data_IF_279088732277
#
_entry.id   IF_279088732277
#
_cell.length_a   1.000
_cell.length_b   1.000
_cell.length_c   1.000
_cell.angle_alpha   90.00
_cell.angle_beta   90.00
_cell.angle_gamma   90.00
#
_symmetry.space_group_name_H-M   'P 1'
#
loop_
_entity.id
_entity.type
_entity.pdbx_description
1 polymer ?
#
# COMPACT_ATOMS: atom_id res chain seq x y z
N UNK A 1 17.64 -9.85 4.36
CA UNK A 1 17.52 -8.63 3.80
C UNK A 1 15.73 -8.46 3.94
N UNK A 2 15.66 -7.44 3.94
CA UNK A 2 14.07 -7.00 4.26
C UNK A 2 13.74 -5.63 3.23
N UNK A 3 12.37 -5.90 2.97
CA UNK A 3 11.90 -5.23 1.91
C UNK A 3 10.85 -3.72 2.60
N UNK A 4 10.71 -2.75 2.35
CA UNK A 4 10.00 -2.04 3.08
C UNK A 4 9.10 -1.36 1.95
N UNK A 5 7.56 -1.15 2.62
CA UNK A 5 6.30 -0.49 1.77
C UNK A 5 6.18 0.55 2.68
N UNK A 6 5.68 1.63 1.72
CA UNK A 6 5.42 2.90 1.56
C UNK A 6 4.28 3.88 1.32
N UNK A 7 3.24 3.93 1.48
CA UNK A 7 2.02 4.46 1.48
C UNK A 7 1.83 5.65 1.39
N UNK A 8 1.76 6.52 0.74
CA UNK A 8 1.56 8.17 0.22
C UNK A 8 0.59 8.44 -0.30
N UNK A 9 0.04 9.94 0.52
CA UNK A 9 -0.64 10.61 -0.19
C UNK A 9 -0.30 11.62 -1.03
N UNK A 10 -0.87 11.61 -2.54
CA UNK A 10 -0.62 13.26 -3.18
C UNK A 10 -1.39 13.50 -2.56
N UNK A 11 -0.84 15.05 -2.40
CA UNK A 11 -2.18 15.92 -2.22
C UNK A 11 -1.94 17.15 -3.63
N UNK A 12 -2.79 16.91 -4.33
CA UNK A 12 -2.70 17.93 -5.76
C UNK A 12 -3.28 19.36 -5.38
N UNK A 13 -4.08 19.90 -4.37
CA UNK A 13 -4.60 21.24 -4.00
C UNK A 13 -3.79 21.89 -4.22
N UNK A 14 -2.85 21.60 -3.98
CA UNK A 14 -1.48 22.71 -3.50
C UNK A 14 -0.93 23.10 -4.66
N UNK A 15 -1.12 24.77 -4.93
CA UNK A 15 -0.66 25.57 -5.78
C UNK A 15 0.94 25.60 -6.35
N UNK A 16 1.75 25.14 -5.85
CA UNK A 16 3.17 24.90 -5.74
C UNK A 16 3.63 23.37 -5.58
N UNK A 17 3.15 22.78 -6.29
CA UNK A 17 3.22 21.15 -6.20
C UNK A 17 2.94 19.89 -5.74
N UNK A 18 3.23 18.95 -6.25
CA UNK A 18 2.77 17.72 -5.47
C UNK A 18 3.28 17.84 -4.10
N UNK A 19 2.12 17.51 -2.79
CA UNK A 19 2.84 17.38 -1.34
C UNK A 19 2.66 15.69 -1.25
N UNK A 20 3.16 14.80 -1.01
CA UNK A 20 3.24 13.58 -0.92
C UNK A 20 3.26 13.54 0.82
N UNK A 21 2.88 12.99 1.46
CA UNK A 21 2.42 12.90 2.77
C UNK A 21 2.72 11.09 2.64
N UNK A 22 3.65 10.88 3.58
CA UNK A 22 3.51 9.31 4.30
C UNK A 22 2.30 9.13 4.98
N UNK A 23 1.69 7.93 4.89
CA UNK A 23 0.78 7.34 5.87
C UNK A 23 0.35 6.53 6.55
N UNK A 24 1.41 5.32 5.78
CA UNK A 24 1.25 4.34 6.62
C UNK A 24 2.99 3.45 5.74
N UNK A 25 4.07 2.85 6.75
CA UNK A 25 4.96 1.74 6.50
C UNK A 25 4.62 0.04 6.69
N UNK A 26 5.15 -0.61 5.86
CA UNK A 26 5.40 -2.15 6.24
C UNK A 26 6.59 -2.49 5.89
N UNK A 27 7.13 -2.78 7.26
CA UNK A 27 8.53 -4.07 6.70
C UNK A 27 8.51 -4.89 6.90
N UNK A 28 8.98 -5.63 6.37
CA UNK A 28 8.84 -7.43 6.14
C UNK A 28 10.27 -7.78 5.64
N UNK A 29 10.88 -9.37 6.37
CA UNK A 29 11.90 -9.67 6.44
C UNK A 29 11.56 -10.84 5.16
N UNK A 30 12.75 -10.62 4.63
CA UNK A 30 13.13 -11.61 3.29
C UNK A 30 13.06 -13.16 3.71
N UNK A 31 11.97 -13.57 3.65
CA UNK A 31 12.14 -15.34 3.94
C UNK A 31 10.98 -16.26 4.52
N UNK A 32 9.51 -15.65 4.69
CA UNK A 32 8.23 -15.56 5.28
C UNK A 32 7.08 -15.51 4.14
N UNK A 33 6.94 -15.78 3.02
CA UNK A 33 5.82 -16.05 2.35
C UNK A 33 6.10 -14.81 1.34
N UNK A 34 5.00 -14.35 0.52
CA UNK A 34 5.19 -13.67 -0.38
C UNK A 34 3.72 -12.61 0.85
N UNK A 35 4.33 -11.52 0.96
CA UNK A 35 2.93 -10.64 1.46
C UNK A 35 1.49 -10.95 0.67
N UNK A 36 0.32 -10.76 1.06
CA UNK A 36 -1.15 -10.52 0.39
C UNK A 36 -0.62 -8.79 -0.20
N UNK A 37 0.12 -8.01 0.35
CA UNK A 37 0.23 -6.37 -0.09
C UNK A 37 1.26 -7.47 -1.76
N UNK A 38 2.28 -7.96 -1.40
CA UNK A 38 2.75 -8.54 -3.04
C UNK A 38 1.66 -8.84 -3.83
N UNK A 39 0.63 -9.69 -3.16
CA UNK A 39 -0.23 -9.81 -3.98
C UNK A 39 -1.44 -9.30 -5.07
N UNK A 40 -1.59 -8.26 -3.90
CA UNK A 40 -2.06 -6.94 -4.58
C UNK A 40 -2.08 -6.13 -5.09
N UNK A 41 -0.49 -5.65 -5.13
CA UNK A 41 0.15 -4.78 -5.93
C UNK A 41 1.04 -5.46 -7.35
N UNK A 42 1.46 -6.78 -7.47
CA UNK A 42 2.61 -7.61 -8.33
C UNK A 42 0.88 -8.19 -9.47
N UNK A 43 -0.60 -8.48 -8.90
CA UNK A 43 -1.12 -9.23 -9.85
C UNK A 43 -1.67 -7.97 -11.05
N UNK A 44 -1.28 -6.66 -10.79
CA UNK A 44 -1.57 -5.86 -11.75
C UNK A 44 0.21 -5.32 -11.94
N UNK A 45 0.22 -6.13 -13.11
CA UNK A 45 1.56 -5.64 -13.91
C UNK A 45 2.26 -4.49 -13.87
N UNK A 46 3.15 -4.07 -13.13
CA UNK A 46 3.53 -3.04 -13.31
C UNK A 46 4.00 -2.31 -14.72
N UNK A 47 3.02 -1.82 -14.94
CA UNK A 47 3.20 -1.34 -16.77
C UNK A 47 2.98 -0.05 -16.37
N UNK A 48 4.04 0.38 -16.50
CA UNK A 48 4.71 1.70 -17.36
C UNK A 48 4.43 3.04 -16.29
N UNK A 49 5.60 3.59 -15.82
CA UNK A 49 5.74 5.09 -16.24
C UNK A 49 5.38 6.11 -15.40
N UNK A 50 5.80 6.27 -14.21
CA UNK A 50 5.38 7.74 -13.66
C UNK A 50 7.45 7.86 -14.16
N UNK A 51 7.82 8.69 -14.95
CA UNK A 51 9.39 8.76 -15.57
C UNK A 51 9.78 9.33 -13.84
N UNK A 52 10.72 8.66 -13.41
CA UNK A 52 11.71 9.28 -12.54
C UNK A 52 12.09 9.36 -11.35
N UNK A 53 11.10 8.51 -10.79
CA UNK A 53 11.26 8.22 -8.94
C UNK A 53 10.64 6.38 -9.16
N UNK A 54 10.99 5.94 -8.15
CA UNK A 54 10.93 4.24 -7.74
C UNK A 54 9.76 3.80 -8.02
N UNK A 55 9.49 2.92 -8.44
CA UNK A 55 8.18 2.02 -8.75
C UNK A 55 7.46 1.90 -7.61
N UNK A 56 6.33 2.56 -7.69
CA UNK A 56 4.61 2.78 -6.85
C UNK A 56 3.76 2.83 -7.85
N UNK A 57 2.76 2.10 -7.18
CA UNK A 57 1.36 2.07 -7.69
C UNK A 57 0.36 2.54 -7.39
N UNK A 58 -0.69 3.79 -7.97
CA UNK A 58 -1.76 3.90 -7.95
C UNK A 58 -3.07 2.73 -7.92
N UNK A 59 -3.44 2.99 -6.17
CA UNK A 59 -4.52 1.92 -5.31
C UNK A 59 -5.80 2.50 -5.16
N UNK A 60 -6.97 2.34 -5.42
CA UNK A 60 -8.38 2.37 -4.93
C UNK A 60 -8.50 1.97 -3.68
N UNK A 61 -9.33 2.95 -3.33
CA UNK A 61 -9.90 2.06 -1.51
C UNK A 61 -10.91 1.20 -1.60
N UNK A 62 -11.17 0.60 -2.83
CA UNK A 62 -11.75 -0.70 -2.94
C UNK A 62 -10.50 -1.98 -2.71
N UNK A 63 -9.50 -1.86 -3.65
CA UNK A 63 -8.77 -2.45 -3.76
C UNK A 63 -8.00 -2.77 -2.05
N UNK A 64 -7.73 -1.52 -1.41
CA UNK A 64 -7.02 -1.70 -0.07
C UNK A 64 -7.98 -2.36 1.12
N UNK A 65 -9.31 -2.00 0.71
CA UNK A 65 -10.75 -3.02 1.29
C UNK A 65 -10.49 -4.68 1.20
N UNK A 66 -10.59 -5.04 0.16
CA UNK A 66 -10.33 -6.32 -0.11
C UNK A 66 -9.37 -6.94 0.00
N UNK A 67 -7.81 -5.90 0.18
CA UNK A 67 -6.63 -6.67 0.86
C UNK A 67 -6.73 -6.28 2.24
N UNK A 68 -7.36 -5.70 3.12
CA UNK A 68 -7.84 -5.68 4.58
C UNK A 68 -8.99 -7.26 4.42
N UNK A 69 -9.74 -7.66 4.08
CA UNK A 69 -10.75 -8.51 4.36
C UNK A 69 -9.56 -9.75 3.76
N UNK A 70 -8.84 -9.49 2.76
CA UNK A 70 -8.21 -11.25 2.99
C UNK A 70 -7.12 -11.03 3.84
N UNK A 71 -6.56 -10.14 4.35
CA UNK A 71 -5.55 -10.04 5.69
C UNK A 71 -6.31 -10.79 6.55
N UNK A 72 -7.86 -9.75 7.12
CA UNK A 72 -8.34 -10.99 7.98
C UNK A 72 -8.53 -11.86 7.99
N UNK A 73 -9.03 -12.17 6.94
CA UNK A 73 -9.44 -13.98 6.88
C UNK A 73 -7.81 -14.61 7.21
N UNK A 74 -6.41 -14.61 6.49
CA UNK A 74 -5.48 -15.30 6.72
C UNK A 74 -5.58 -14.96 8.35
N UNK A 75 -5.24 -13.85 9.02
CA UNK A 75 -5.70 -13.81 10.63
C UNK A 75 -6.10 -14.75 11.39
N UNK A 76 -7.35 -15.05 10.67
CA UNK A 76 -8.39 -16.51 11.25
C UNK A 76 -8.12 -17.75 11.06
N UNK A 77 -7.08 -17.82 10.19
CA UNK A 77 -6.60 -19.03 9.66
C UNK A 77 -5.55 -19.22 9.96
N UNK A 78 -5.22 -18.39 11.15
CA UNK A 78 -3.44 -18.46 12.20
C UNK A 78 -2.46 -17.85 10.76
N UNK A 79 -2.69 -16.97 10.31
CA UNK A 79 -1.46 -16.60 9.69
C UNK A 79 -1.00 -15.13 10.15
N UNK A 80 0.55 -15.32 10.73
CA UNK A 80 1.27 -14.18 11.35
C UNK A 80 1.26 -13.07 10.27
N UNK A 81 -0.11 -12.39 9.97
CA UNK A 81 -0.14 -11.11 9.10
C UNK A 81 -0.45 -9.98 9.56
N UNK A 82 -0.09 -9.54 11.06
CA UNK A 82 -0.47 -8.89 11.45
C UNK A 82 -0.06 -7.06 11.43
N UNK A 83 0.81 -7.20 10.67
CA UNK A 83 1.16 -5.80 10.31
C UNK A 83 1.33 -5.56 8.63
N UNK A 84 0.81 -6.74 8.13
CA UNK A 84 -0.62 -6.52 6.80
C UNK A 84 -1.61 -5.59 7.33
N UNK A 85 -2.38 -6.36 8.13
CA UNK A 85 -3.42 -5.84 9.26
C UNK A 85 -3.23 -4.02 9.29
N UNK A 86 -2.56 -3.74 10.01
CA UNK A 86 -2.37 -2.39 10.92
C UNK A 86 -1.89 -1.54 9.45
N UNK A 87 -1.10 -1.98 8.55
CA UNK A 87 -1.28 -1.68 7.12
C UNK A 87 -2.02 -0.94 6.35
N UNK A 88 -2.78 -1.90 6.06
CA UNK A 88 -4.25 -2.24 5.47
C UNK A 88 -5.18 -0.95 6.41
N UNK A 89 -5.18 -0.82 7.39
CA UNK A 89 -6.41 -0.49 7.90
C UNK A 89 -5.41 1.19 8.41
N UNK A 90 -4.28 1.07 8.61
CA UNK A 90 -3.92 2.47 8.34
C UNK A 90 -4.21 3.67 7.46
N UNK A 91 -3.80 2.97 6.15
CA UNK A 91 -4.21 3.47 4.93
C UNK A 91 -5.21 3.86 4.59
N UNK A 92 -6.28 2.86 4.94
CA UNK A 92 -7.76 3.27 4.89
C UNK A 92 -7.98 4.22 5.76
N UNK A 93 -8.04 4.23 7.23
CA UNK A 93 -8.03 5.67 8.48
C UNK A 93 -7.49 6.82 7.71
N UNK A 94 -6.47 6.90 7.30
CA UNK A 94 -6.21 7.98 6.77
C UNK A 94 -6.29 8.36 5.31
N UNK A 95 -7.35 7.63 4.95
CA UNK A 95 -7.73 7.90 3.25
C UNK A 95 -8.35 9.50 3.52
N UNK A 96 -7.84 10.12 2.05
CA UNK A 96 -8.01 11.18 2.00
C UNK A 96 -9.72 11.23 2.00
N UNK A 97 -10.49 12.27 2.28
CA UNK A 97 -11.61 12.58 2.19
C UNK A 97 -12.06 13.04 0.61
N UNK A 98 -12.55 12.41 -0.28
CA UNK A 98 -12.86 12.51 -1.58
C UNK A 98 -12.36 11.81 -3.04
N UNK A 99 -10.60 11.35 -2.37
CA UNK A 99 -9.30 11.00 -2.51
C UNK A 99 -10.03 8.97 -3.28
N UNK A 100 -9.69 9.08 -4.63
CA UNK A 100 -10.65 8.29 -5.71
C UNK A 100 -9.12 6.74 -5.30
N UNK A 101 -7.86 7.29 -5.20
CA UNK A 101 -6.93 6.44 -4.81
C UNK A 101 -5.74 6.99 -3.96
N UNK A 102 -4.98 6.28 -3.81
CA UNK A 102 -3.62 6.69 -2.60
C UNK A 102 -2.51 6.06 -3.96
N UNK A 103 -0.96 6.59 -3.13
CA UNK A 103 0.18 5.81 -3.74
C UNK A 103 0.61 5.08 -3.47
N UNK A 104 1.06 4.30 -3.50
CA UNK A 104 2.11 3.03 -2.56
C UNK A 104 3.23 2.98 -3.02
N UNK A 105 4.55 2.91 -2.97
CA UNK A 105 5.97 3.08 -2.94
C UNK A 105 6.34 1.83 -2.79
N UNK A 106 7.11 0.88 -3.11
CA UNK A 106 8.53 0.13 -2.85
C UNK A 106 9.97 0.35 -2.74
N UNK A 107 10.34 -0.02 -1.85
CA UNK A 107 11.97 0.58 -1.51
C UNK A 107 12.77 -0.79 -0.84
#
# INVERSE_FOLDING_TARGET
MSHLITAHVIDKRVKAGHRQRQIAHLQYAIGGGEPEVYRLFGATKFNGGVSGTGGGLRVSAVKFRAGLDRACQRHVDGEHVLEELVFFATVLAEWPFGARSVYVHFS
#
